data_IF_864060822101
#
_entry.id   IF_864060822101
#
_cell.length_a   1.000
_cell.length_b   1.000
_cell.length_c   1.000
_cell.angle_alpha   90.00
_cell.angle_beta   90.00
_cell.angle_gamma   90.00
#
_symmetry.space_group_name_H-M   'P 1'
#
loop_
_entity.id
_entity.type
_entity.pdbx_description
1 polymer ?
#
# COMPACT_ATOMS: atom_id res chain seq x y z
N UNK A 1 16.57 8.36 -13.28
CA UNK A 1 16.01 7.65 -12.60
C UNK A 1 16.37 7.25 -11.29
N UNK A 2 15.23 6.66 -10.72
CA UNK A 2 15.69 6.61 -9.55
C UNK A 2 15.06 4.42 -9.54
N UNK A 3 16.56 4.56 -8.69
CA UNK A 3 16.65 2.46 -8.89
C UNK A 3 15.80 2.53 -7.71
N UNK A 4 14.59 1.45 -7.76
CA UNK A 4 13.85 0.62 -6.85
C UNK A 4 14.59 -0.51 -6.93
N UNK A 5 15.72 -0.53 -6.04
CA UNK A 5 16.03 -2.55 -5.82
C UNK A 5 16.32 -2.02 -4.11
N UNK A 6 15.13 -2.47 -3.88
CA UNK A 6 15.12 -3.04 -2.54
C UNK A 6 14.66 -4.04 -2.60
N UNK A 7 14.62 -5.55 -2.43
CA UNK A 7 14.25 -6.27 -2.21
C UNK A 7 13.62 -6.36 -0.84
N UNK A 8 13.09 -5.71 -0.43
CA UNK A 8 11.30 -5.31 1.06
C UNK A 8 11.28 -6.52 0.81
N UNK A 9 10.96 -7.81 2.08
CA UNK A 9 10.16 -8.71 2.31
C UNK A 9 8.77 -8.34 1.77
N UNK A 10 8.08 -9.36 0.83
CA UNK A 10 6.94 -8.98 0.71
C UNK A 10 5.60 -8.50 1.46
N UNK A 11 6.14 -8.76 2.70
CA UNK A 11 5.59 -8.46 3.98
C UNK A 11 5.96 -7.32 4.17
N UNK A 12 7.23 -6.74 4.10
CA UNK A 12 7.51 -5.68 4.71
C UNK A 12 6.89 -4.30 4.07
N UNK A 13 6.06 -3.12 4.49
CA UNK A 13 5.92 -2.01 3.87
C UNK A 13 7.31 -0.92 3.98
N UNK A 14 7.53 0.02 2.65
CA UNK A 14 9.02 0.48 2.30
C UNK A 14 8.30 1.51 3.50
N UNK A 15 9.69 1.74 4.66
CA UNK A 15 9.66 3.31 5.51
C UNK A 15 9.64 4.22 4.52
N UNK A 16 8.26 4.96 4.70
CA UNK A 16 7.96 6.20 3.95
C UNK A 16 8.60 7.79 4.43
N UNK A 17 10.18 7.29 4.45
CA UNK A 17 11.21 8.18 4.36
C UNK A 17 11.44 8.96 3.39
N UNK A 18 10.85 9.96 3.10
CA UNK A 18 11.49 11.07 1.77
C UNK A 18 10.22 11.84 1.66
N UNK A 19 10.15 12.41 0.08
CA UNK A 19 9.48 13.38 -0.68
C UNK A 19 8.06 12.33 -0.47
N UNK A 20 7.45 11.68 0.07
CA UNK A 20 6.64 10.53 0.05
C UNK A 20 5.69 11.20 1.07
N UNK A 21 6.32 12.04 2.39
CA UNK A 21 5.29 12.43 3.19
C UNK A 21 4.23 13.27 2.57
N UNK A 22 2.83 12.94 2.76
CA UNK A 22 1.71 13.81 2.40
C UNK A 22 2.03 15.31 2.66
N UNK A 23 1.87 16.20 1.67
CA UNK A 23 1.85 17.48 2.00
C UNK A 23 0.65 18.50 1.32
N UNK A 24 0.30 19.66 1.36
CA UNK A 24 -0.81 20.53 1.33
C UNK A 24 -0.48 20.64 -0.74
N UNK A 25 0.86 19.89 -1.14
CA UNK A 25 0.69 20.33 -2.46
C UNK A 25 1.63 19.24 -3.35
N UNK A 26 1.79 18.07 -2.71
CA UNK A 26 1.73 16.60 -3.77
C UNK A 26 1.13 15.74 -3.60
N UNK A 27 0.12 16.00 -3.27
CA UNK A 27 -1.46 15.09 -3.22
C UNK A 27 -1.09 13.94 -4.69
N UNK A 28 -0.86 14.69 -5.81
CA UNK A 28 -1.18 13.73 -7.36
C UNK A 28 0.35 12.90 -6.77
N UNK A 29 1.06 13.25 -6.49
CA UNK A 29 2.69 12.58 -6.75
C UNK A 29 2.52 11.85 -5.28
N UNK A 30 1.97 11.89 -4.14
CA UNK A 30 1.47 10.98 -3.09
C UNK A 30 0.79 9.85 -3.39
N UNK A 31 -0.13 10.21 -4.15
CA UNK A 31 -1.31 9.39 -4.58
C UNK A 31 -0.82 8.45 -5.74
N UNK A 32 -0.06 8.62 -6.89
CA UNK A 32 0.85 7.90 -7.74
C UNK A 32 2.02 6.85 -7.40
N UNK A 33 2.80 7.30 -6.00
CA UNK A 33 3.59 6.49 -5.05
C UNK A 33 2.81 5.89 -4.49
N UNK A 34 1.79 5.96 -4.19
CA UNK A 34 0.90 4.87 -2.81
C UNK A 34 0.11 3.70 -4.25
N UNK A 35 -0.40 4.21 -5.26
CA UNK A 35 -1.30 3.26 -5.91
C UNK A 35 0.16 2.72 -6.75
N UNK A 36 1.41 2.97 -6.92
CA UNK A 36 2.39 2.08 -7.90
C UNK A 36 2.91 0.76 -6.74
N UNK A 37 2.93 1.82 -5.67
CA UNK A 37 3.48 0.67 -4.57
C UNK A 37 2.72 -0.55 -4.18
N UNK A 38 1.54 -0.17 -4.28
CA UNK A 38 0.57 -1.20 -3.50
C UNK A 38 -0.11 -1.87 -5.04
N UNK A 39 0.05 -1.84 -5.91
CA UNK A 39 0.28 -2.39 -7.49
C UNK A 39 1.32 -3.34 -7.55
N UNK A 40 2.55 -2.73 -7.27
CA UNK A 40 3.81 -3.60 -7.38
C UNK A 40 3.71 -4.70 -5.87
N UNK A 41 2.87 -4.29 -5.06
CA UNK A 41 2.45 -5.83 -4.24
C UNK A 41 1.28 -6.30 -4.31
N UNK A 42 0.84 -6.37 -5.47
CA UNK A 42 -0.80 -6.95 -5.44
C UNK A 42 -1.68 -5.97 -4.34
N UNK A 43 -1.93 -5.55 -3.82
CA UNK A 43 -2.34 -4.97 -2.45
C UNK A 43 -3.39 -3.72 -3.20
N UNK A 44 -3.70 -3.27 -4.26
CA UNK A 44 -4.12 -2.56 -4.57
C UNK A 44 -5.52 -2.91 -4.19
N UNK A 45 -6.47 -3.71 -4.17
CA UNK A 45 -7.96 -3.80 -3.93
C UNK A 45 -8.51 -3.29 -2.40
N UNK A 46 -7.12 -3.10 -1.23
CA UNK A 46 -7.69 -2.57 -0.47
C UNK A 46 -7.56 -1.23 -0.49
N UNK A 47 -7.63 -0.03 -1.67
CA UNK A 47 -7.77 1.06 -1.83
C UNK A 47 -8.88 1.04 -2.46
N UNK A 48 -9.21 0.24 -3.67
CA UNK A 48 -10.14 -0.04 -4.71
C UNK A 48 -11.31 -0.18 -4.13
N UNK A 49 -11.43 -0.85 -2.96
CA UNK A 49 -12.61 -1.37 -2.37
C UNK A 49 -13.03 -2.27 -2.97
N UNK A 50 -12.10 -3.07 -3.87
CA UNK A 50 -12.76 -4.34 -4.17
C UNK A 50 -12.47 -5.78 -3.22
N UNK A 51 -12.33 -5.02 -2.50
CA UNK A 51 -11.83 -6.26 -0.91
C UNK A 51 -13.11 -8.34 -1.30
N UNK A 52 -12.34 -8.41 -0.52
CA UNK A 52 -12.66 -10.06 -0.56
C UNK A 52 -13.97 -10.04 0.68
N UNK A 53 -15.28 -11.12 0.05
CA UNK A 53 -16.59 -11.07 1.00
C UNK A 53 -16.33 -11.20 2.39
N UNK A 54 -17.24 -10.72 3.19
CA UNK A 54 -16.54 -11.09 4.72
C UNK A 54 -16.69 -12.49 4.86
N UNK A 55 -18.10 -13.58 3.71
CA UNK A 55 -18.08 -14.77 4.55
C UNK A 55 -17.03 -15.61 3.86
N UNK A 56 -15.63 -14.99 3.46
CA UNK A 56 -14.74 -15.99 2.44
C UNK A 56 -13.71 -16.39 3.81
N UNK A 57 -13.38 -17.16 3.72
CA UNK A 57 -12.03 -17.94 4.89
C UNK A 57 -10.95 -17.04 4.82
N UNK A 58 -10.45 -16.58 4.14
CA UNK A 58 -9.43 -15.36 3.94
C UNK A 58 -9.67 -13.85 4.43
N UNK A 59 -11.05 -13.58 4.69
CA UNK A 59 -11.27 -12.43 4.87
C UNK A 59 -10.14 -11.82 6.32
N UNK A 60 -10.06 -12.41 7.56
CA UNK A 60 -9.61 -11.71 8.41
C UNK A 60 -8.11 -12.38 8.08
N UNK A 61 -7.37 -13.00 7.09
CA UNK A 61 -6.06 -12.41 6.35
C UNK A 61 -6.46 -11.55 5.79
N UNK A 62 -7.18 -11.13 5.20
CA UNK A 62 -7.44 -10.11 4.32
C UNK A 62 -7.51 -8.80 4.78
N UNK A 63 -8.47 -8.44 6.39
CA UNK A 63 -8.84 -7.52 6.89
C UNK A 63 -7.51 -7.05 7.65
N UNK A 64 -6.54 -8.46 8.49
CA UNK A 64 -5.15 -7.82 8.92
C UNK A 64 -4.33 -7.27 8.09
N UNK A 65 -4.02 -7.88 6.82
CA UNK A 65 -3.55 -6.95 6.22
C UNK A 65 -3.55 -5.79 5.63
N UNK A 66 -5.34 -5.06 5.45
CA UNK A 66 -5.58 -3.94 5.36
C UNK A 66 -5.71 -2.74 6.31
N UNK A 67 -5.74 -3.38 7.77
CA UNK A 67 -5.08 -2.97 9.01
C UNK A 67 -3.98 -2.12 8.87
N UNK A 68 -2.31 -3.44 8.50
CA UNK A 68 -1.09 -2.72 8.33
C UNK A 68 -1.14 -1.48 7.03
N UNK A 69 -1.64 -1.78 6.37
CA UNK A 69 -1.79 -0.67 5.30
C UNK A 69 -2.01 0.52 5.33
N UNK A 70 -3.27 0.67 6.08
CA UNK A 70 -4.10 1.61 7.00
C UNK A 70 -3.11 2.27 7.95
N UNK A 71 -2.44 1.77 8.85
CA UNK A 71 -1.60 2.17 9.66
C UNK A 71 -0.47 3.06 8.89
N UNK A 72 0.23 2.24 8.04
CA UNK A 72 1.46 2.58 7.35
C UNK A 72 1.17 3.82 6.26
N UNK A 73 -0.52 4.19 5.90
CA UNK A 73 -0.48 5.30 5.31
C UNK A 73 -0.79 6.59 6.46
#
# INVERSE_FOLDING_TARGET
MIEIVNIVEPNELPNLVGPSRLDDHNYLQWAQYICTTLKGRKKLSHIEGSGIPRDDPKFEVWDDEDYFIMTWL
#
